data_IF_765828617105
#
_entry.id   IF_765828617105
#
_cell.length_a   1.000
_cell.length_b   1.000
_cell.length_c   1.000
_cell.angle_alpha   90.00
_cell.angle_beta   90.00
_cell.angle_gamma   90.00
#
_symmetry.space_group_name_H-M   'P 1'
#
loop_
_entity.id
_entity.type
_entity.pdbx_description
1 polymer ?
#
# COMPACT_ATOMS: atom_id res chain seq x y z
N UNK A 1 18.09 19.52 -7.74
CA UNK A 1 17.01 18.88 -8.35
C UNK A 1 17.15 17.14 -7.78
N UNK A 2 16.49 16.31 -7.74
CA UNK A 2 17.00 14.88 -7.47
C UNK A 2 16.67 13.81 -8.78
N UNK A 3 18.14 12.94 -9.19
CA UNK A 3 18.06 12.50 -9.94
C UNK A 3 18.46 11.41 -9.63
N UNK A 4 17.76 10.33 -10.58
CA UNK A 4 17.91 8.64 -10.19
C UNK A 4 17.43 8.09 -8.91
N UNK A 5 16.04 9.03 -8.71
CA UNK A 5 15.44 8.50 -7.56
C UNK A 5 14.79 6.99 -7.83
N UNK A 6 14.87 6.10 -7.50
CA UNK A 6 14.20 4.55 -7.27
C UNK A 6 13.34 4.73 -6.27
N UNK A 7 11.83 4.57 -6.71
CA UNK A 7 10.41 3.96 -5.69
C UNK A 7 10.34 3.20 -5.92
N UNK A 8 9.94 2.43 -4.61
CA UNK A 8 9.04 0.99 -4.71
C UNK A 8 7.53 0.91 -3.85
N UNK A 9 6.93 0.74 -4.75
CA UNK A 9 5.34 0.95 -3.61
C UNK A 9 4.70 -0.29 -5.17
N UNK A 10 3.04 0.04 -4.79
CA UNK A 10 2.18 -1.06 -5.68
C UNK A 10 1.15 -0.45 -4.98
N UNK A 11 -0.22 -0.96 -5.66
CA UNK A 11 -1.64 -0.69 -5.30
C UNK A 11 -1.83 1.26 -4.92
N UNK A 12 -1.35 1.96 -6.04
CA UNK A 12 -1.61 3.21 -6.27
C UNK A 12 -3.17 3.57 -6.31
N UNK A 13 -3.89 4.36 -5.09
CA UNK A 13 -5.28 4.71 -5.16
C UNK A 13 -5.47 5.81 -6.02
N UNK A 14 -4.31 6.33 -6.34
CA UNK A 14 -4.50 7.89 -7.27
C UNK A 14 -3.05 8.08 -7.47
N UNK A 15 -2.95 9.82 -8.50
CA UNK A 15 -1.70 9.50 -9.43
C UNK A 15 -1.05 10.10 -8.54
N UNK A 16 -0.12 9.83 -7.90
CA UNK A 16 1.07 10.77 -7.31
C UNK A 16 1.25 11.94 -7.90
N UNK A 17 1.31 12.76 -7.03
CA UNK A 17 2.01 14.71 -7.85
C UNK A 17 3.44 14.31 -8.50
N UNK A 18 4.33 13.76 -8.39
CA UNK A 18 6.12 13.51 -8.48
C UNK A 18 5.64 12.56 -9.99
N UNK A 19 4.60 12.04 -10.21
CA UNK A 19 4.16 11.27 -12.18
C UNK A 19 3.78 12.68 -12.58
N UNK A 20 3.42 13.47 -12.25
CA UNK A 20 2.64 14.60 -12.67
C UNK A 20 4.18 16.06 -13.10
N UNK A 21 5.53 15.81 -13.17
CA UNK A 21 6.42 16.83 -13.48
C UNK A 21 6.51 16.44 -14.49
N UNK A 22 7.74 17.43 -15.17
CA UNK A 22 8.03 17.11 -16.54
C UNK A 22 9.34 15.94 -16.53
N UNK A 23 8.78 15.14 -17.69
CA UNK A 23 9.66 14.33 -18.08
C UNK A 23 10.46 13.29 -16.42
N UNK A 24 9.17 12.83 -15.78
CA UNK A 24 9.18 12.27 -14.91
C UNK A 24 10.21 10.94 -15.15
N UNK A 25 10.69 10.53 -16.45
CA UNK A 25 11.74 9.16 -16.73
C UNK A 25 12.97 9.90 -16.99
N UNK A 26 13.45 11.09 -16.78
CA UNK A 26 14.88 11.97 -16.31
C UNK A 26 15.08 11.53 -14.89
N UNK A 27 14.07 11.65 -14.14
CA UNK A 27 14.68 12.06 -12.64
C UNK A 27 14.38 10.76 -11.99
N UNK A 28 13.50 9.70 -12.34
CA UNK A 28 12.80 8.49 -11.28
C UNK A 28 12.76 7.70 -11.91
N UNK A 29 12.47 6.17 -11.21
CA UNK A 29 12.27 5.03 -11.69
C UNK A 29 10.93 4.65 -10.35
N UNK A 30 10.12 3.84 -11.12
CA UNK A 30 9.17 3.48 -10.07
C UNK A 30 8.92 2.13 -10.52
N UNK A 31 9.46 1.15 -9.16
CA UNK A 31 8.72 -0.21 -9.37
C UNK A 31 7.96 -0.82 -8.63
N UNK A 32 6.91 -1.20 -9.48
CA UNK A 32 5.64 -1.39 -8.56
C UNK A 32 5.62 -3.37 -8.78
N UNK A 33 5.27 -3.58 -7.18
CA UNK A 33 4.62 -4.93 -7.52
C UNK A 33 3.47 -5.32 -7.95
N UNK A 34 2.45 -4.04 -8.22
CA UNK A 34 0.95 -4.44 -8.94
C UNK A 34 0.79 -3.67 -9.86
N UNK A 35 -0.23 -4.04 -10.91
CA UNK A 35 -0.11 -3.26 -12.16
C UNK A 35 -1.37 -2.71 -11.92
N UNK A 36 -1.87 -1.58 -11.51
CA UNK A 36 -3.09 -1.30 -11.99
C UNK A 36 -3.32 -0.19 -13.05
N UNK A 37 -4.60 0.67 -12.96
CA UNK A 37 -4.25 1.35 -13.93
C UNK A 37 -3.41 2.71 -14.32
N UNK A 38 -3.09 3.12 -12.94
CA UNK A 38 -1.90 4.03 -13.08
C UNK A 38 -0.70 3.30 -12.99
N UNK A 39 -0.64 2.59 -12.91
CA UNK A 39 1.47 2.06 -13.25
C UNK A 39 1.52 1.77 -14.65
N UNK A 40 0.44 0.82 -15.42
CA UNK A 40 -0.09 0.77 -16.70
C UNK A 40 0.66 1.89 -17.45
N UNK A 41 -0.07 3.61 -17.04
CA UNK A 41 0.24 4.63 -18.36
C UNK A 41 1.84 5.02 -17.38
N UNK A 42 2.09 4.84 -16.41
CA UNK A 42 3.40 4.94 -16.00
C UNK A 42 4.32 4.25 -16.76
N UNK A 43 4.17 3.18 -16.76
CA UNK A 43 4.92 1.90 -18.12
C UNK A 43 5.10 2.12 -19.54
N UNK A 44 4.11 3.05 -19.48
CA UNK A 44 3.72 3.42 -21.53
C UNK A 44 4.53 5.02 -21.47
N UNK A 45 4.92 5.62 -20.27
CA UNK A 45 5.80 6.78 -20.27
C UNK A 45 7.01 6.29 -19.82
N UNK A 46 7.21 5.41 -19.58
CA UNK A 46 8.81 4.70 -19.88
C UNK A 46 9.49 4.83 -18.28
N UNK A 47 9.06 4.86 -17.23
CA UNK A 47 9.53 5.29 -15.42
C UNK A 47 9.40 4.59 -14.81
N UNK A 48 8.31 3.63 -15.20
CA UNK A 48 7.78 2.24 -14.23
C UNK A 48 8.11 0.78 -14.63
N UNK A 49 8.58 0.47 -14.02
CA UNK A 49 8.64 -1.05 -14.03
C UNK A 49 8.07 -2.40 -13.35
N UNK A 50 7.36 -3.23 -13.82
CA UNK A 50 6.61 -4.36 -12.92
C UNK A 50 7.89 -5.59 -12.28
N UNK A 51 7.89 -5.45 -11.18
CA UNK A 51 8.35 -6.52 -10.36
C UNK A 51 7.30 -7.61 -10.01
N UNK A 52 7.09 -8.71 -10.66
CA UNK A 52 6.00 -9.91 -10.39
C UNK A 52 6.41 -10.37 -8.89
N UNK A 53 5.16 -10.30 -7.99
CA UNK A 53 5.88 -10.79 -6.92
C UNK A 53 4.81 -11.10 -5.66
N UNK A 54 4.39 -12.61 -5.38
CA UNK A 54 3.39 -12.32 -4.67
C UNK A 54 2.86 -11.42 -3.06
N UNK A 55 2.23 -11.04 -3.25
CA UNK A 55 2.36 -10.00 -2.25
C UNK A 55 2.26 -10.62 -0.60
N UNK A 56 2.34 -11.98 -0.57
CA UNK A 56 2.46 -12.82 1.10
C UNK A 56 3.96 -12.76 1.30
N UNK A 57 4.88 -12.63 -0.17
CA UNK A 57 6.45 -12.48 -0.01
C UNK A 57 7.11 -11.34 0.10
N UNK A 58 6.07 -9.81 -0.11
CA UNK A 58 6.81 -8.84 -0.07
C UNK A 58 7.43 -8.83 1.37
N UNK A 59 7.29 -9.21 2.26
CA UNK A 59 7.97 -8.99 3.62
C UNK A 59 9.51 -9.72 3.43
N UNK A 60 9.78 -11.02 2.80
CA UNK A 60 10.63 -11.53 2.28
C UNK A 60 11.43 -10.75 0.94
N UNK A 61 11.13 -10.14 0.55
CA UNK A 61 11.56 -9.76 -0.73
C UNK A 61 12.32 -7.86 0.00
N UNK A 62 11.70 -7.46 0.84
CA UNK A 62 12.70 -6.63 1.84
C UNK A 62 13.35 -6.77 2.40
N UNK A 63 13.36 -7.95 3.25
CA UNK A 63 14.57 -8.15 4.23
C UNK A 63 15.81 -9.06 3.05
N UNK A 64 15.56 -9.80 2.26
CA UNK A 64 16.20 -10.84 2.21
C UNK A 64 16.94 -9.78 0.29
N UNK A 65 16.17 -8.97 0.09
CA UNK A 65 17.07 -7.94 -1.53
C UNK A 65 18.38 -7.37 -1.00
N UNK A 66 19.09 -7.50 -1.99
CA UNK A 66 20.92 -6.59 -1.79
C UNK A 66 20.94 -5.33 -2.00
N UNK A 67 19.60 -5.24 -2.36
CA UNK A 67 19.34 -3.64 -2.68
C UNK A 67 18.72 -2.55 -1.62
N UNK A 68 19.94 -1.96 -0.87
CA UNK A 68 19.95 -0.85 0.24
C UNK A 68 17.97 -0.05 0.26
N UNK A 69 17.69 0.35 1.23
CA UNK A 69 16.13 0.69 1.18
C UNK A 69 16.61 2.22 2.12
N UNK A 70 17.07 3.41 1.16
CA UNK A 70 17.57 4.72 2.26
C UNK A 70 16.38 5.24 2.49
N UNK A 71 15.34 5.20 2.01
CA UNK A 71 14.34 6.35 2.89
C UNK A 71 13.01 5.33 2.65
N UNK A 72 12.25 5.27 3.86
CA UNK A 72 10.70 4.62 3.78
C UNK A 72 9.94 5.59 4.15
N UNK A 73 8.80 5.76 3.29
CA UNK A 73 7.89 6.99 3.40
C UNK A 73 6.71 6.65 3.55
N UNK A 74 5.80 6.73 4.90
CA UNK A 74 4.13 6.09 4.83
C UNK A 74 3.65 7.13 6.03
N UNK A 75 2.20 6.74 5.73
CA UNK A 75 1.16 7.48 6.65
C UNK A 75 0.96 6.59 7.68
N UNK A 76 0.82 7.12 8.81
CA UNK A 76 0.02 6.18 10.64
C UNK A 76 -0.34 7.69 11.17
N UNK A 77 -0.86 6.53 12.49
CA UNK A 77 -1.57 7.46 13.36
C UNK A 77 -1.25 8.33 13.92
N UNK A 78 -1.82 9.40 14.50
CA UNK A 78 -0.98 9.82 16.06
C UNK A 78 -0.10 8.95 16.66
N UNK A 79 0.78 8.97 17.21
CA UNK A 79 1.81 8.46 18.21
C UNK A 79 0.94 8.29 19.72
N UNK A 80 0.80 7.09 20.26
CA UNK A 80 0.73 6.84 21.32
C UNK A 80 0.97 7.34 22.50
N UNK A 81 0.92 6.71 23.65
CA UNK A 81 1.50 7.36 24.79
C UNK A 81 2.71 6.14 25.36
N UNK A 82 3.06 5.76 24.54
CA UNK A 82 4.20 4.14 24.81
C UNK A 82 4.70 5.13 23.63
N UNK A 83 4.38 5.76 22.32
CA UNK A 83 5.51 6.16 21.71
C UNK A 83 5.35 5.08 20.16
N UNK A 84 4.54 5.01 19.83
CA UNK A 84 4.17 3.72 19.03
C UNK A 84 3.14 4.62 17.54
N UNK A 85 3.49 4.71 16.92
CA UNK A 85 3.15 4.70 15.38
C UNK A 85 1.93 3.50 14.96
N UNK A 86 0.59 3.75 14.62
CA UNK A 86 -0.02 2.64 14.21
C UNK A 86 -0.14 2.95 12.94
N UNK A 87 0.21 1.71 11.58
CA UNK A 87 0.07 1.59 10.60
C UNK A 87 -1.52 1.30 9.96
N UNK A 88 -2.32 1.71 10.88
CA UNK A 88 -3.95 1.94 9.95
C UNK A 88 -4.48 0.48 9.67
N UNK A 89 -5.29 0.82 8.89
CA UNK A 89 -5.92 -0.77 7.87
C UNK A 89 -4.90 -1.34 7.00
N UNK A 90 -3.57 -1.04 6.51
CA UNK A 90 -2.94 -1.30 5.88
C UNK A 90 -1.30 -1.63 6.38
N UNK A 91 -1.07 -2.57 7.40
CA UNK A 91 -0.16 -2.84 8.08
C UNK A 91 1.04 -3.66 6.68
N UNK A 92 0.24 -4.65 6.14
CA UNK A 92 1.34 -5.21 5.28
C UNK A 92 2.72 -5.79 5.00
N UNK A 93 3.36 -5.32 4.57
CA UNK A 93 4.48 -5.57 4.80
C UNK A 93 5.27 -4.58 5.20
N UNK A 94 4.90 -3.37 5.75
CA UNK A 94 5.53 -2.01 6.44
C UNK A 94 6.62 -2.47 7.62
N UNK A 95 6.43 -3.50 8.36
CA UNK A 95 7.23 -4.14 9.30
C UNK A 95 8.85 -4.30 8.84
N UNK A 96 8.75 -5.69 7.86
CA UNK A 96 10.09 -5.57 6.99
C UNK A 96 10.31 -4.40 6.16
N UNK A 97 9.77 -3.58 5.39
CA UNK A 97 10.60 -2.08 5.55
C UNK A 97 11.40 -1.40 6.39
N UNK A 98 10.61 -1.53 7.73
CA UNK A 98 10.90 -0.27 8.74
C UNK A 98 12.36 -1.44 9.30
N UNK A 99 12.36 -2.74 9.13
CA UNK A 99 13.73 -3.05 9.78
C UNK A 99 14.58 -2.91 8.05
N UNK A 100 14.44 -2.60 7.51
CA UNK A 100 15.61 -2.48 5.90
C UNK A 100 16.26 -1.01 6.03
N UNK A 101 15.08 -0.17 6.61
CA UNK A 101 15.25 1.26 6.07
C UNK A 101 16.14 1.65 6.90
N UNK A 102 17.39 2.30 6.21
CA UNK A 102 18.09 3.24 6.67
C UNK A 102 17.20 4.59 7.74
N UNK A 103 16.39 5.14 6.94
CA UNK A 103 15.44 5.98 7.45
C UNK A 103 14.04 6.20 7.51
N UNK A 104 13.31 6.33 8.42
CA UNK A 104 12.22 5.84 8.73
C UNK A 104 10.98 7.35 8.45
N UNK A 105 10.40 8.06 7.37
CA UNK A 105 9.83 9.16 7.83
C UNK A 105 8.11 9.15 8.07
N UNK A 106 7.32 9.45 8.60
CA UNK A 106 6.51 8.66 8.96
C UNK A 106 5.24 10.38 8.91
N UNK A 107 4.59 10.13 8.02
CA UNK A 107 3.22 11.43 7.74
C UNK A 107 2.14 11.26 8.69
N UNK A 108 1.87 12.03 9.92
CA UNK A 108 0.99 11.31 10.78
C UNK A 108 -0.41 12.06 10.00
N UNK A 109 -1.31 11.19 10.31
CA UNK A 109 -3.10 11.82 9.85
C UNK A 109 -3.84 11.21 10.91
N UNK A 110 -4.42 12.11 11.33
CA UNK A 110 -5.68 12.20 12.11
C UNK A 110 -6.53 11.38 11.87
N UNK A 111 -6.88 11.03 10.77
CA UNK A 111 -7.90 10.30 10.31
C UNK A 111 -8.03 9.15 9.78
N UNK A 112 -6.15 8.70 9.86
CA UNK A 112 -6.14 7.22 10.21
C UNK A 112 -6.52 6.28 11.13
N UNK A 113 -7.27 5.67 11.14
CA UNK A 113 -7.65 4.45 12.21
C UNK A 113 -6.60 3.90 12.58
N UNK A 114 -6.85 3.68 14.06
CA UNK A 114 -5.75 2.90 14.46
C UNK A 114 -6.32 1.15 14.33
N UNK A 115 -5.42 0.22 13.78
CA UNK A 115 -6.01 -1.24 13.85
C UNK A 115 -5.56 -1.85 14.45
N UNK A 116 -5.72 -3.15 15.36
CA UNK A 116 -5.49 -3.99 16.09
C UNK A 116 -4.70 -4.70 15.16
N UNK A 117 -3.88 -5.67 15.32
CA UNK A 117 -3.14 -6.56 14.65
C UNK A 117 -1.83 -7.41 15.58
N UNK A 118 -1.02 -8.24 14.07
CA UNK A 118 0.12 -9.03 15.20
C UNK A 118 1.18 -7.89 15.72
N UNK A 119 2.17 -8.39 15.70
CA UNK A 119 3.43 -7.75 16.20
C UNK A 119 3.86 -6.65 15.16
N UNK A 120 3.71 -6.35 14.47
CA UNK A 120 3.90 -6.19 12.77
C UNK A 120 2.90 -4.66 12.41
N UNK A 121 2.17 -3.90 13.63
CA UNK A 121 1.28 -3.16 13.14
C UNK A 121 1.46 -1.83 13.71
N UNK A 122 2.57 -1.17 13.99
CA UNK A 122 3.17 -0.20 14.19
C UNK A 122 4.66 -0.32 14.50
N UNK A 123 5.36 1.10 14.28
CA UNK A 123 6.63 1.25 14.78
C UNK A 123 6.88 2.76 15.97
N UNK A 124 7.67 2.30 16.40
CA UNK A 124 8.21 2.60 18.11
C UNK A 124 8.71 4.00 17.89
N UNK A 125 8.73 5.16 17.95
CA UNK A 125 9.28 6.60 17.52
C UNK A 125 10.83 6.45 17.74
N UNK A 126 11.78 5.85 18.68
CA UNK A 126 12.68 5.74 18.52
C UNK A 126 13.84 5.35 16.87
N UNK A 127 12.77 4.19 16.41
CA UNK A 127 13.37 3.75 15.14
C UNK A 127 13.09 5.03 13.70
N UNK A 128 12.24 5.96 14.10
CA UNK A 128 11.60 7.41 13.43
C UNK A 128 12.28 8.10 12.98
N UNK A 129 12.96 8.86 11.94
CA UNK A 129 13.96 9.75 11.60
C UNK A 129 13.53 11.27 11.55
N UNK A 130 11.79 10.85 11.14
CA UNK A 130 11.09 12.43 10.87
C UNK A 130 9.69 12.27 11.09
N UNK A 131 9.50 12.98 11.34
CA UNK A 131 8.17 13.22 11.25
C UNK A 131 6.99 14.09 10.56
N UNK A 132 6.67 14.03 9.80
CA UNK A 132 5.46 14.83 9.26
C UNK A 132 4.07 15.40 9.74
N UNK A 133 4.02 16.31 9.84
CA UNK A 133 2.58 16.88 10.33
C UNK A 133 1.46 17.10 8.73
N UNK A 134 0.84 16.70 8.09
CA UNK A 134 0.63 17.30 6.65
C UNK A 134 -1.16 17.85 7.26
N UNK A 135 -1.99 18.12 5.93
CA UNK A 135 -3.36 18.67 6.43
C UNK A 135 -3.93 17.45 6.52
N UNK A 136 -3.99 16.43 6.95
CA UNK A 136 -5.11 15.32 7.64
C UNK A 136 -6.07 14.90 6.81
N UNK A 137 -5.80 14.26 5.38
CA UNK A 137 -6.34 14.22 4.30
C UNK A 137 -7.67 13.04 4.60
N UNK A 138 -8.97 12.58 4.56
CA UNK A 138 -9.63 11.82 4.48
C UNK A 138 -9.05 10.82 4.45
N UNK A 139 -9.23 9.32 5.13
CA UNK A 139 -8.91 8.03 4.24
C UNK A 139 -9.58 7.45 2.92
N UNK A 140 -8.61 7.81 2.15
CA UNK A 140 -9.35 6.69 0.68
C UNK A 140 -10.44 5.88 0.75
N UNK A 141 -11.36 6.12 0.57
CA UNK A 141 -12.34 4.35 0.53
C UNK A 141 -12.69 4.49 -1.13
N UNK A 142 -12.10 3.11 -1.09
CA UNK A 142 -12.46 2.16 -2.44
C UNK A 142 -14.01 2.73 -3.12
N UNK A 143 -14.54 2.95 -4.26
CA UNK A 143 -15.62 2.96 -4.74
C UNK A 143 -16.72 2.07 -4.19
N UNK A 144 -17.41 2.79 -4.11
CA UNK A 144 -18.83 1.10 -3.58
C UNK A 144 -18.55 0.49 -5.46
N UNK A 145 -18.95 -0.87 -4.99
CA UNK A 145 -19.43 -2.04 -6.42
C UNK A 145 -21.05 -1.73 -6.88
N UNK A 146 -20.79 -1.22 -8.12
CA UNK A 146 -22.10 -0.97 -9.12
C UNK A 146 -23.23 -2.12 -8.14
N UNK A 147 -24.37 -1.78 -9.08
CA UNK A 147 -25.13 -2.87 -8.89
C UNK A 147 -24.77 -4.29 -9.60
N UNK A 148 -24.77 -5.07 -9.08
CA UNK A 148 -24.53 -6.46 -9.33
C UNK A 148 -24.81 -6.91 -11.19
N UNK A 149 -23.68 -7.56 -11.91
CA UNK A 149 -24.61 -7.80 -13.44
C UNK A 149 -25.35 -8.85 -13.58
N UNK A 150 -25.79 -9.17 -14.80
CA UNK A 150 -26.25 -10.69 -14.50
C UNK A 150 -25.79 -11.85 -14.36
N UNK A 151 -24.48 -11.63 -14.87
CA UNK A 151 -23.60 -12.41 -14.97
C UNK A 151 -22.98 -12.56 -13.43
N UNK A 152 -22.81 -11.46 -12.51
CA UNK A 152 -22.79 -11.88 -11.29
C UNK A 152 -23.55 -12.71 -10.46
N UNK A 153 -24.83 -12.24 -11.05
CA UNK A 153 -25.72 -13.00 -9.99
C UNK A 153 -25.89 -14.43 -10.72
N UNK A 154 -25.74 -15.03 -11.67
CA UNK A 154 -25.63 -15.89 -12.33
C UNK A 154 -24.68 -17.15 -11.50
N UNK A 155 -23.34 -16.52 -10.97
CA UNK A 155 -22.15 -16.67 -10.96
C UNK A 155 -22.60 -17.15 -8.82
N UNK A 156 -23.01 -16.39 -8.29
CA UNK A 156 -23.98 -15.80 -7.31
C UNK A 156 -24.33 -17.06 -6.57
N UNK A 157 -25.77 -17.24 -7.77
CA UNK A 157 -26.71 -18.71 -7.31
C UNK A 157 -26.03 -19.85 -7.50
N UNK A 158 -24.75 -20.07 -8.12
CA UNK A 158 -24.13 -21.41 -8.22
C UNK A 158 -23.04 -21.58 -7.14
N UNK A 159 -22.79 -20.47 -6.70
CA UNK A 159 -21.92 -20.37 -5.09
C UNK A 159 -22.42 -20.11 -3.87
N UNK A 160 -23.19 -19.79 -3.38
CA UNK A 160 -23.92 -19.58 -2.49
C UNK A 160 -24.17 -20.74 -1.86
N UNK A 161 -25.32 -21.72 -2.61
CA UNK A 161 -25.79 -23.13 -2.14
C UNK A 161 -24.51 -24.02 -1.88
N UNK A 162 -22.67 -23.44 -1.84
CA UNK A 162 -21.66 -24.22 -1.47
C UNK A 162 -21.35 -24.11 -0.36
N UNK A 163 -21.90 -22.70 0.26
CA UNK A 163 -21.52 -22.04 1.52
C UNK A 163 -22.64 -22.58 2.70
N UNK A 164 -21.78 -23.63 3.61
CA UNK A 164 -22.40 -23.86 5.00
C UNK A 164 -23.10 -22.94 5.74
N UNK A 165 -23.73 -23.30 6.63
CA UNK A 165 -24.10 -22.17 7.54
C UNK A 165 -22.74 -22.40 8.61
N UNK A 166 -22.15 -21.15 9.18
CA UNK A 166 -21.36 -21.33 9.81
C UNK A 166 -19.62 -21.60 9.17
N UNK A 167 -19.96 -21.18 7.92
CA UNK A 167 -18.43 -21.70 6.99
C UNK A 167 -17.94 -19.78 7.36
N UNK A 168 -16.27 -19.69 7.58
CA UNK A 168 -15.31 -18.33 7.56
C UNK A 168 -15.18 -18.31 5.98
N UNK A 169 -15.04 -16.91 5.16
CA UNK A 169 -15.07 -16.77 4.16
C UNK A 169 -14.45 -15.81 3.80
N UNK A 170 -13.68 -16.31 3.26
CA UNK A 170 -12.23 -14.84 3.02
C UNK A 170 -13.31 -14.06 1.55
N UNK A 171 -13.48 -12.48 1.47
CA UNK A 171 -13.59 -11.98 0.36
C UNK A 171 -12.53 -11.49 -0.18
N UNK A 172 -12.10 -11.23 -1.44
CA UNK A 172 -11.36 -10.75 -2.50
C UNK A 172 -11.80 -9.05 -3.04
N UNK A 173 -10.91 -8.59 -3.49
CA UNK A 173 -11.26 -6.98 -4.37
C UNK A 173 -11.46 -7.32 -5.26
N UNK A 174 -12.76 -6.56 -5.91
CA UNK A 174 -13.40 -6.71 -7.23
C UNK A 174 -14.70 -6.72 -7.23
N UNK A 175 -15.26 -6.55 -8.47
CA UNK A 175 -16.52 -6.42 -8.92
C UNK A 175 -17.00 -7.53 -8.59
N UNK A 176 -16.93 -8.59 -8.77
CA UNK A 176 -17.75 -10.38 -8.26
C UNK A 176 -17.98 -10.57 -7.07
N UNK A 177 -16.88 -10.01 -6.07
CA UNK A 177 -17.00 -10.57 -4.51
C UNK A 177 -17.93 -9.53 -3.60
N UNK A 178 -17.70 -7.98 -4.39
CA UNK A 178 -18.31 -6.95 -3.74
C UNK A 178 -20.12 -7.22 -3.92
#
# INVERSE_FOLDING_TARGET
>A
ELENVNFRGGILMWVPEIFQIDDPAAHMTWNSWHMGGIERKAIAQGFSFYSPIRYSELPRYYRESPDPLDIAVFQVTPMDEHGYFNFGPSASHLGAVCEKARKIIVEVNTNMPRCLGGMENCVHISQVTGIVEGDNPPIGQMAAAGPASEVDLKVANLVVPQIPNGACLQLGIGSMPN
#
